data_IF_790028014126
#
_entry.id   IF_790028014126
#
_cell.length_a   1.000
_cell.length_b   1.000
_cell.length_c   1.000
_cell.angle_alpha   90.00
_cell.angle_beta   90.00
_cell.angle_gamma   90.00
#
_symmetry.space_group_name_H-M   'P 1'
#
loop_
_entity.id
_entity.type
_entity.pdbx_description
1 polymer ?
#
# COMPACT_ATOMS: atom_id res chain seq x y z
N UNK A 1 6.79 -43.34 -20.27
CA UNK A 1 7.88 -42.68 -20.76
C UNK A 1 7.51 -41.43 -19.80
N UNK A 2 8.00 -41.50 -18.19
CA UNK A 2 7.51 -40.51 -17.22
C UNK A 2 8.75 -39.41 -17.48
N UNK A 3 8.29 -38.07 -17.95
CA UNK A 3 9.40 -37.10 -18.03
C UNK A 3 8.85 -36.52 -16.75
N UNK A 4 9.98 -36.79 -15.60
CA UNK A 4 10.23 -35.99 -14.61
C UNK A 4 10.89 -34.56 -14.88
N UNK A 5 9.89 -33.67 -14.95
CA UNK A 5 9.84 -32.16 -14.84
C UNK A 5 10.92 -32.05 -13.41
N UNK A 6 11.84 -31.65 -13.69
CA UNK A 6 12.77 -30.81 -12.35
C UNK A 6 11.88 -29.67 -12.34
N UNK A 7 11.15 -28.89 -11.28
CA UNK A 7 10.58 -27.97 -11.08
C UNK A 7 11.07 -27.57 -9.51
N UNK A 8 12.36 -27.54 -9.44
CA UNK A 8 13.18 -26.78 -8.50
C UNK A 8 12.57 -25.26 -8.59
N UNK A 9 11.77 -25.07 -8.20
CA UNK A 9 11.13 -23.69 -8.19
C UNK A 9 11.78 -22.84 -7.54
N UNK A 10 12.72 -21.64 -7.83
CA UNK A 10 13.70 -21.53 -7.11
C UNK A 10 12.79 -21.03 -6.12
N UNK A 11 13.07 -21.04 -4.51
CA UNK A 11 13.03 -20.44 -3.88
C UNK A 11 12.99 -19.10 -3.22
N UNK A 12 12.46 -18.18 -3.72
CA UNK A 12 12.54 -16.96 -3.38
C UNK A 12 12.70 -16.42 -2.01
N UNK A 13 13.38 -16.52 -0.89
CA UNK A 13 13.82 -16.22 0.46
C UNK A 13 13.60 -14.70 0.75
N UNK A 14 12.25 -14.44 0.65
CA UNK A 14 12.22 -12.90 1.07
C UNK A 14 12.23 -12.77 3.00
N UNK A 15 13.39 -11.57 3.39
CA UNK A 15 13.54 -10.92 5.22
C UNK A 15 11.87 -11.54 5.27
N UNK A 16 11.27 -11.99 6.35
CA UNK A 16 10.22 -10.79 6.95
C UNK A 16 10.18 -9.28 7.54
N UNK A 17 11.38 -9.07 7.70
CA UNK A 17 12.09 -7.63 8.01
C UNK A 17 12.13 -6.58 6.98
N UNK A 18 12.51 -7.19 5.82
CA UNK A 18 12.17 -5.92 4.59
C UNK A 18 11.10 -6.12 4.11
N UNK A 19 9.90 -7.43 4.48
CA UNK A 19 8.56 -6.63 3.99
C UNK A 19 7.38 -5.46 5.35
N UNK A 20 8.58 -5.84 6.12
CA UNK A 20 7.64 -5.07 7.49
C UNK A 20 8.48 -3.92 7.10
N UNK A 21 9.63 -3.78 6.78
CA UNK A 21 10.00 -2.27 6.83
C UNK A 21 9.71 -1.30 5.56
N UNK A 22 9.64 -2.45 4.58
CA UNK A 22 8.36 -2.00 2.97
C UNK A 22 7.29 -1.44 3.73
N UNK A 23 6.05 -2.54 4.47
CA UNK A 23 5.20 -1.72 5.03
C UNK A 23 5.30 -0.54 5.55
N UNK A 24 5.98 -0.40 6.84
CA UNK A 24 6.24 0.66 7.36
C UNK A 24 6.73 2.14 6.17
N UNK A 25 7.63 2.35 5.34
CA UNK A 25 7.72 2.67 4.29
C UNK A 25 6.61 2.86 3.44
N UNK A 26 5.82 2.18 3.19
CA UNK A 26 4.35 2.24 2.10
C UNK A 26 3.45 3.38 3.46
N UNK A 27 3.12 3.03 4.70
CA UNK A 27 2.52 3.80 5.11
C UNK A 27 2.83 4.99 6.06
N UNK A 28 4.82 5.60 5.89
CA UNK A 28 5.24 6.51 5.89
C UNK A 28 4.74 7.41 4.63
N UNK A 29 4.72 7.19 3.26
CA UNK A 29 4.45 7.72 1.77
C UNK A 29 3.09 7.79 2.00
N UNK A 30 1.90 6.94 2.52
CA UNK A 30 0.87 7.12 2.48
C UNK A 30 0.45 8.62 3.69
N UNK A 31 0.86 8.38 4.53
CA UNK A 31 1.10 10.10 5.23
C UNK A 31 1.71 11.02 4.66
N UNK A 32 2.28 10.84 4.33
CA UNK A 32 3.18 11.93 3.29
C UNK A 32 2.06 12.74 2.37
N UNK A 33 1.54 11.32 1.48
CA UNK A 33 1.08 11.74 0.44
C UNK A 33 -0.55 12.69 0.97
N UNK A 34 -1.18 12.06 1.96
CA UNK A 34 -2.61 12.82 2.68
C UNK A 34 -2.17 13.76 2.99
N UNK A 35 -0.95 14.16 3.68
CA UNK A 35 -0.18 15.74 4.44
C UNK A 35 -0.67 16.81 2.78
N UNK A 36 0.39 16.32 1.65
CA UNK A 36 0.54 17.57 0.81
C UNK A 36 -0.66 17.05 0.21
N UNK A 37 -1.88 16.32 -0.24
CA UNK A 37 -3.15 16.41 -0.54
C UNK A 37 -4.26 17.56 0.13
N UNK A 38 -4.19 17.34 1.23
CA UNK A 38 -4.75 17.96 2.21
C UNK A 38 -4.07 19.88 2.05
N UNK A 39 -3.10 20.19 1.60
CA UNK A 39 -2.73 21.53 1.61
C UNK A 39 -3.31 21.80 0.06
N UNK A 40 -3.23 21.31 -0.74
CA UNK A 40 -3.88 21.28 -1.85
C UNK A 40 -5.54 21.31 -1.91
N UNK A 41 -6.11 20.93 -1.41
CA UNK A 41 -7.61 20.91 -1.00
C UNK A 41 -7.69 22.18 -0.09
N UNK A 42 -7.28 22.99 0.78
CA UNK A 42 -7.25 24.01 1.59
C UNK A 42 -7.07 25.41 0.27
N UNK A 43 -6.29 25.07 -0.60
CA UNK A 43 -6.02 26.14 -1.36
C UNK A 43 -6.90 26.33 -2.57
N UNK A 44 -7.68 25.40 -3.00
CA UNK A 44 -8.94 24.92 -4.06
C UNK A 44 -9.72 25.40 -3.30
N UNK A 45 -10.37 25.23 -1.90
CA UNK A 45 -10.78 25.28 -1.58
C UNK A 45 -11.57 26.94 -1.24
N UNK A 46 -10.08 27.63 -1.55
CA UNK A 46 -10.39 29.40 -0.85
C UNK A 46 -10.39 29.63 -2.11
N UNK A 47 -9.80 29.28 -3.48
CA UNK A 47 -9.96 29.83 -4.56
C UNK A 47 -11.67 29.37 -5.51
N UNK A 48 -12.21 28.02 -5.06
CA UNK A 48 -13.31 27.94 -5.14
C UNK A 48 -14.27 29.17 -4.41
N UNK A 49 -13.96 29.49 -3.38
CA UNK A 49 -14.71 30.27 -2.64
C UNK A 49 -14.94 31.91 -3.36
N UNK A 50 -13.67 32.15 -3.53
CA UNK A 50 -13.78 33.35 -4.42
C UNK A 50 -14.08 33.57 -5.67
N UNK A 51 -13.96 32.60 -6.34
CA UNK A 51 -15.06 32.57 -7.65
C UNK A 51 -16.76 31.59 -7.86
N UNK A 52 -17.28 31.32 -6.61
CA UNK A 52 -18.42 31.11 -7.18
C UNK A 52 -19.86 31.58 -7.77
N UNK A 53 -19.20 33.03 -8.09
CA UNK A 53 -20.66 33.36 -9.10
C UNK A 53 -19.62 33.28 -10.67
N UNK A 54 -18.60 32.82 -10.64
CA UNK A 54 -17.69 32.31 -12.09
C UNK A 54 -18.22 31.18 -12.33
N UNK A 55 -18.51 30.54 -13.84
CA UNK A 55 -18.49 29.35 -14.35
C UNK A 55 -17.28 28.48 -13.79
N UNK A 56 -15.91 29.65 -13.73
CA UNK A 56 -14.85 29.26 -13.22
C UNK A 56 -14.39 28.12 -11.83
N UNK A 57 -15.64 28.65 -10.83
CA UNK A 57 -15.83 28.23 -9.64
C UNK A 57 -16.44 27.05 -9.64
N UNK A 58 -17.85 26.69 -10.69
CA UNK A 58 -18.43 25.30 -10.64
C UNK A 58 -17.26 24.51 -11.38
N UNK A 59 -16.60 24.85 -11.73
CA UNK A 59 -15.41 24.16 -12.54
C UNK A 59 -14.55 23.31 -11.25
N UNK A 60 -13.85 24.49 -10.93
CA UNK A 60 -13.25 24.16 -9.54
C UNK A 60 -13.70 23.20 -8.50
N UNK A 61 -14.94 23.51 -7.81
CA UNK A 61 -15.97 22.28 -7.32
C UNK A 61 -16.05 20.76 -7.67
N UNK A 62 -15.99 20.81 -8.92
CA UNK A 62 -15.95 19.71 -9.48
C UNK A 62 -14.67 18.58 -9.55
N UNK A 63 -14.00 20.09 -9.86
CA UNK A 63 -12.44 19.36 -9.34
C UNK A 63 -11.77 18.80 -7.93
N UNK A 64 -12.60 19.71 -7.40
CA UNK A 64 -12.13 19.12 -5.90
C UNK A 64 -12.59 18.12 -5.58
N UNK A 65 -14.09 17.29 -5.88
CA UNK A 65 -15.05 16.12 -5.61
C UNK A 65 -14.06 15.01 -6.04
N UNK A 66 -13.42 15.53 -7.30
CA UNK A 66 -12.60 14.18 -8.19
C UNK A 66 -11.81 14.15 -7.20
N UNK A 67 -11.05 15.89 -6.95
CA UNK A 67 -9.81 15.09 -6.20
C UNK A 67 -9.63 14.43 -4.41
N UNK A 68 -10.97 14.92 -3.98
CA UNK A 68 -11.41 14.00 -2.79
C UNK A 68 -11.33 12.49 -2.63
N UNK A 69 -12.01 12.47 -4.02
CA UNK A 69 -12.24 10.57 -4.29
C UNK A 69 -11.08 10.09 -5.04
N UNK A 70 -9.44 10.56 -5.52
CA UNK A 70 -8.56 10.08 -5.55
C UNK A 70 -7.76 9.70 -4.52
N UNK A 71 -7.56 10.85 -3.46
CA UNK A 71 -7.22 11.10 -2.53
C UNK A 71 -7.37 9.77 -1.65
N UNK A 72 -9.05 9.41 -1.27
CA UNK A 72 -9.44 8.22 -0.84
C UNK A 72 -9.02 7.14 -1.25
N UNK A 73 -8.97 6.96 -3.05
CA UNK A 73 -8.44 5.64 -3.24
C UNK A 73 -7.46 5.45 -3.06
N UNK A 74 -6.37 5.95 -3.45
CA UNK A 74 -4.79 6.35 -3.32
C UNK A 74 -4.68 5.39 -1.62
N UNK A 75 -5.45 6.67 -0.52
CA UNK A 75 -5.30 6.13 0.42
C UNK A 75 -5.32 4.26 0.77
N UNK A 76 -6.61 3.62 0.17
CA UNK A 76 -6.97 2.42 0.52
C UNK A 76 -6.04 1.36 -0.27
N UNK A 77 -5.43 2.22 -1.51
CA UNK A 77 -4.46 1.41 -2.06
C UNK A 77 -3.46 1.21 -1.17
N UNK A 78 -3.15 1.72 -0.57
CA UNK A 78 -1.76 2.14 0.18
C UNK A 78 -1.96 1.15 1.70
N UNK A 79 -2.98 1.07 1.91
CA UNK A 79 -3.26 0.79 3.17
C UNK A 79 -3.05 -0.79 3.08
N UNK A 80 -4.21 -1.29 1.82
CA UNK A 80 -4.11 -2.45 1.13
C UNK A 80 -2.68 -3.12 1.13
N UNK A 81 -1.95 -2.63 0.47
CA UNK A 81 -0.05 -2.83 0.11
C UNK A 81 0.34 -3.10 1.45
N UNK A 82 0.47 -1.71 2.40
CA UNK A 82 1.06 -2.38 3.65
C UNK A 82 0.47 -3.62 4.65
N UNK A 83 -1.09 -3.70 4.73
CA UNK A 83 -1.23 -4.61 4.77
C UNK A 83 -0.60 -5.74 4.75
N UNK A 84 -1.01 -6.08 3.13
CA UNK A 84 -0.48 -7.33 2.32
C UNK A 84 0.89 -7.83 2.23
N UNK A 85 2.15 -6.54 2.80
CA UNK A 85 3.25 -6.88 2.87
C UNK A 85 3.36 -7.44 4.78
N UNK A 86 3.00 -6.91 5.61
CA UNK A 86 2.66 -7.56 6.81
C UNK A 86 1.73 -8.89 7.21
N UNK A 87 0.67 -9.49 6.18
CA UNK A 87 0.54 -10.59 5.84
C UNK A 87 1.37 -11.43 5.66
N UNK A 88 2.22 -11.19 4.47
CA UNK A 88 3.50 -12.04 3.99
C UNK A 88 4.50 -11.86 4.76
N UNK A 89 4.91 -10.94 5.64
CA UNK A 89 5.58 -10.88 6.11
C UNK A 89 5.47 -12.11 7.80
N UNK A 90 4.15 -12.04 8.15
CA UNK A 90 3.79 -13.05 9.05
C UNK A 90 3.53 -14.82 8.63
N UNK A 91 3.08 -14.72 7.36
CA UNK A 91 3.22 -16.10 6.62
C UNK A 91 4.85 -16.69 6.70
N UNK A 92 5.99 -16.05 5.90
CA UNK A 92 6.55 -16.79 5.83
C UNK A 92 7.95 -16.59 7.53
N UNK A 93 7.29 -16.08 8.33
CA UNK A 93 7.78 -16.27 10.07
C UNK A 93 7.25 -17.59 10.39
N UNK A 94 6.01 -18.05 10.26
CA UNK A 94 5.15 -19.20 10.13
C UNK A 94 5.72 -20.51 9.67
N UNK A 95 6.01 -20.01 8.23
CA UNK A 95 6.84 -21.11 7.41
C UNK A 95 8.00 -21.52 7.68
N UNK A 96 9.11 -20.42 8.15
CA UNK A 96 10.26 -20.60 8.88
C UNK A 96 10.05 -21.66 10.28
N UNK A 97 8.90 -21.04 11.05
CA UNK A 97 9.27 -22.08 12.41
C UNK A 97 8.50 -23.68 12.00
N UNK A 98 7.45 -23.49 11.40
CA UNK A 98 6.98 -24.79 10.76
C UNK A 98 8.23 -25.71 10.53
N UNK A 99 8.84 -25.18 9.35
CA UNK A 99 10.26 -25.93 8.99
C UNK A 99 11.07 -26.29 10.29
N UNK A 100 11.50 -25.66 11.20
CA UNK A 100 11.93 -25.43 11.93
C UNK A 100 11.71 -26.60 12.87
N UNK A 101 10.37 -26.65 13.31
CA UNK A 101 9.87 -27.69 14.22
C UNK A 101 10.13 -28.82 13.84
N UNK A 102 9.45 -28.96 12.30
CA UNK A 102 9.83 -30.57 11.56
C UNK A 102 10.95 -31.09 11.57
N UNK A 103 12.08 -29.80 11.26
CA UNK A 103 13.74 -30.47 11.32
C UNK A 103 13.94 -30.92 12.65
N UNK A 104 13.69 -29.97 13.45
CA UNK A 104 13.93 -30.07 14.81
C UNK A 104 13.45 -31.34 15.87
N UNK A 105 12.60 -32.03 14.91
CA UNK A 105 12.09 -33.28 16.14
C UNK A 105 12.62 -34.87 15.31
N UNK A 106 13.61 -34.70 14.45
CA UNK A 106 14.47 -35.70 14.45
C UNK A 106 15.32 -36.00 14.77
N UNK A 107 15.09 -35.94 16.57
CA UNK A 107 16.74 -36.23 16.85
C UNK A 107 16.42 -37.16 18.02
#
# INVERSE_FOLDING_TARGET
MIVNGDRSATEVRVSPQVLRSAADATTELAGQASRALRDVSDDMTYAARSLRDWSTGGALTELMDLWDREETAFGREMAGLADGLQKSAANYEHADAASAADFGTIR
#
